data_IF_251003300428
#
_entry.id   IF_251003300428
#
_cell.length_a   1.000
_cell.length_b   1.000
_cell.length_c   1.000
_cell.angle_alpha   90.00
_cell.angle_beta   90.00
_cell.angle_gamma   90.00
#
_symmetry.space_group_name_H-M   'P 1'
#
loop_
_entity.id
_entity.type
_entity.pdbx_description
1 polymer ?
#
# COMPACT_ATOMS: atom_id res chain seq x y z
N UNK A 1 -20.04 0.75 61.96
CA UNK A 1 -19.32 -0.23 61.58
C UNK A 1 -19.89 -1.25 60.80
N UNK A 2 -20.11 -0.77 59.04
CA UNK A 2 -18.75 -0.48 58.51
C UNK A 2 -18.61 -1.11 57.16
N UNK A 3 -19.24 -1.01 55.90
CA UNK A 3 -18.66 -1.81 54.89
C UNK A 3 -20.02 -0.84 53.67
N UNK A 4 -19.72 0.35 53.60
CA UNK A 4 -20.14 0.87 52.65
C UNK A 4 -19.86 0.67 51.18
N UNK A 5 -20.71 -0.28 50.40
CA UNK A 5 -20.32 -0.51 48.54
C UNK A 5 -20.22 0.77 48.17
N UNK A 6 -19.03 1.23 47.71
CA UNK A 6 -18.73 2.36 46.33
C UNK A 6 -18.64 1.87 45.34
N UNK A 7 -20.25 2.14 44.83
CA UNK A 7 -20.14 1.92 43.22
C UNK A 7 -19.38 2.89 43.13
N UNK A 8 -18.07 2.32 42.14
CA UNK A 8 -17.31 3.78 41.54
C UNK A 8 -18.07 3.12 39.84
N UNK A 9 -18.98 4.21 39.61
CA UNK A 9 -18.63 4.71 38.25
C UNK A 9 -18.02 4.96 37.04
N UNK A 10 -17.19 3.76 36.84
CA UNK A 10 -16.38 3.80 35.67
C UNK A 10 -17.16 4.36 34.67
N UNK A 11 -16.16 5.80 34.23
CA UNK A 11 -16.69 6.24 33.19
C UNK A 11 -16.37 5.47 31.54
N UNK A 12 -17.35 5.38 30.58
CA UNK A 12 -17.18 4.44 29.52
C UNK A 12 -15.55 4.79 29.02
N UNK A 13 -15.34 3.79 28.61
CA UNK A 13 -13.90 4.05 27.77
C UNK A 13 -14.10 5.13 26.40
N UNK A 14 -14.61 6.50 26.61
CA UNK A 14 -14.58 7.04 25.68
C UNK A 14 -13.51 8.50 26.22
N UNK A 15 -12.68 8.23 26.81
CA UNK A 15 -11.48 8.85 26.61
C UNK A 15 -10.43 8.84 25.58
N UNK A 16 -10.93 9.76 24.38
CA UNK A 16 -10.08 9.63 23.05
C UNK A 16 -8.96 10.48 23.26
N UNK A 17 -8.19 10.30 22.37
CA UNK A 17 -6.94 11.04 22.01
C UNK A 17 -6.88 11.80 20.72
N UNK A 18 -6.29 12.91 20.60
CA UNK A 18 -6.01 13.48 19.58
C UNK A 18 -4.41 13.54 19.44
N UNK A 19 -4.27 12.37 17.80
CA UNK A 19 -2.72 12.52 17.96
C UNK A 19 -3.03 13.83 16.63
N UNK A 20 -1.18 14.36 16.99
CA UNK A 20 -1.20 15.03 16.09
C UNK A 20 0.61 15.32 15.21
N UNK A 21 0.33 14.87 14.17
CA UNK A 21 2.05 14.91 13.12
C UNK A 21 2.21 15.97 12.84
N UNK A 22 2.58 16.79 12.63
CA UNK A 22 3.98 17.71 12.32
C UNK A 22 4.42 17.01 10.96
N UNK A 23 4.48 17.18 9.73
CA UNK A 23 5.45 17.04 8.82
C UNK A 23 5.78 18.08 8.44
N UNK A 24 7.39 18.16 8.32
CA UNK A 24 8.41 19.35 7.98
C UNK A 24 8.73 18.40 6.40
N UNK A 25 7.58 18.40 5.58
CA UNK A 25 8.18 17.95 3.83
C UNK A 25 8.75 19.28 3.65
N UNK A 26 9.97 20.03 3.00
CA UNK A 26 10.08 19.99 1.95
C UNK A 26 9.40 19.74 0.40
N UNK A 27 8.38 20.65 0.20
CA UNK A 27 8.34 20.32 -1.13
C UNK A 27 9.11 19.15 -2.13
N UNK A 28 8.25 17.94 -2.33
CA UNK A 28 8.95 17.76 -3.96
C UNK A 28 7.34 17.86 -4.48
N UNK A 29 7.82 18.60 -5.45
CA UNK A 29 7.87 18.80 -7.23
C UNK A 29 7.53 19.89 -8.07
N UNK A 30 8.22 20.44 -9.05
CA UNK A 30 8.27 21.27 -9.80
C UNK A 30 9.04 22.58 -9.88
N UNK A 31 10.08 22.89 -9.46
CA UNK A 31 10.75 23.98 -10.86
C UNK A 31 11.87 23.12 -11.07
N UNK A 32 12.16 22.88 -12.35
CA UNK A 32 13.62 22.39 -12.59
C UNK A 32 14.22 23.68 -13.66
N UNK A 33 14.04 24.45 -12.70
CA UNK A 33 14.70 25.79 -13.84
C UNK A 33 16.45 25.62 -13.40
N UNK A 34 17.28 25.15 -14.32
CA UNK A 34 18.77 25.31 -14.04
C UNK A 34 19.68 25.85 -13.00
N UNK A 35 20.19 25.83 -12.08
CA UNK A 35 21.25 26.36 -11.72
C UNK A 35 22.14 24.46 -10.97
N UNK A 36 23.60 24.66 -11.29
CA UNK A 36 24.10 23.93 -10.70
C UNK A 36 24.29 23.49 -9.39
N UNK A 37 24.93 22.84 -9.26
CA UNK A 37 25.35 21.73 -7.65
C UNK A 37 26.29 22.22 -6.87
N UNK A 38 26.16 22.45 -5.23
CA UNK A 38 26.76 22.29 -4.39
C UNK A 38 26.81 22.18 -3.11
N UNK A 39 27.32 20.98 -2.25
CA UNK A 39 27.31 20.49 -1.18
C UNK A 39 26.30 19.77 -0.34
N UNK A 40 26.25 18.86 -0.65
CA UNK A 40 26.71 17.74 0.64
C UNK A 40 27.35 16.74 0.35
N UNK A 41 28.78 16.90 0.77
CA UNK A 41 29.70 16.14 0.33
C UNK A 41 29.88 16.05 1.77
N UNK A 42 30.18 15.31 2.71
CA UNK A 42 31.12 14.05 3.37
C UNK A 42 30.45 12.51 2.90
N UNK A 43 31.73 11.79 2.52
CA UNK A 43 31.93 10.61 2.04
C UNK A 43 32.46 9.85 3.27
N UNK A 44 31.23 8.67 3.09
CA UNK A 44 32.16 7.85 3.61
C UNK A 44 32.40 7.07 2.08
N UNK A 45 33.70 5.97 2.16
CA UNK A 45 33.96 5.38 1.06
C UNK A 45 33.24 4.15 0.36
N UNK A 46 32.36 4.08 -0.32
CA UNK A 46 31.46 3.22 -0.96
C UNK A 46 31.92 2.26 -1.29
N UNK A 47 31.62 1.15 -0.36
CA UNK A 47 32.22 -0.30 -0.52
C UNK A 47 31.95 -0.92 -2.24
N UNK A 48 32.68 -1.40 -2.50
CA UNK A 48 32.77 -1.86 -3.66
C UNK A 48 31.69 -2.58 -3.67
N UNK A 49 30.84 -2.56 -5.32
CA UNK A 49 30.01 -3.84 -5.25
C UNK A 49 28.34 -3.19 -5.18
N UNK A 50 27.94 -1.81 -5.10
CA UNK A 50 26.84 -1.26 -5.21
C UNK A 50 26.28 -0.86 -6.27
N UNK A 51 25.09 -1.55 -6.89
CA UNK A 51 24.90 -1.39 -7.96
C UNK A 51 23.88 0.45 -8.10
N UNK A 52 24.59 1.35 -9.00
CA UNK A 52 23.95 2.33 -8.89
C UNK A 52 23.13 2.89 -10.11
N UNK A 53 22.89 1.65 -11.21
CA UNK A 53 21.86 2.53 -11.79
C UNK A 53 20.80 1.35 -12.47
N UNK A 54 19.75 1.48 -12.88
CA UNK A 54 19.24 0.39 -13.18
C UNK A 54 19.50 -0.24 -14.61
N UNK A 55 20.25 0.02 -14.95
CA UNK A 55 21.05 -0.40 -16.67
C UNK A 55 21.93 -1.78 -15.94
N UNK A 56 22.94 -1.69 -14.62
CA UNK A 56 23.52 -2.71 -13.90
C UNK A 56 22.81 -3.32 -13.37
N UNK A 57 21.33 -3.49 -13.11
CA UNK A 57 20.40 -4.43 -12.76
C UNK A 57 20.48 -5.20 -14.10
N UNK A 58 20.89 -4.99 -15.54
CA UNK A 58 19.58 -5.37 -16.53
C UNK A 58 18.25 -5.26 -16.85
N UNK A 59 17.78 -4.00 -16.26
CA UNK A 59 16.59 -4.00 -16.76
C UNK A 59 16.50 -3.28 -18.17
N UNK A 60 15.09 -3.75 -19.00
CA UNK A 60 15.27 -3.54 -20.01
C UNK A 60 15.13 -2.17 -20.59
N UNK A 61 15.74 -1.49 -21.65
CA UNK A 61 16.11 -0.72 -21.96
C UNK A 61 14.28 0.49 -22.43
N UNK A 62 13.24 -0.03 -22.77
CA UNK A 62 12.25 0.52 -22.53
C UNK A 62 11.96 0.60 -21.79
N UNK A 63 11.58 -0.53 -20.62
CA UNK A 63 11.42 0.08 -19.05
C UNK A 63 12.38 1.14 -18.41
N UNK A 64 13.56 0.98 -18.74
CA UNK A 64 14.56 2.29 -18.08
C UNK A 64 14.10 3.22 -18.86
N UNK A 65 13.75 3.71 -19.66
CA UNK A 65 13.23 4.96 -20.72
C UNK A 65 12.23 5.61 -20.26
N UNK A 66 11.58 4.87 -19.68
CA UNK A 66 10.04 5.62 -18.93
C UNK A 66 10.47 5.64 -17.75
N UNK A 67 11.22 5.55 -17.15
CA UNK A 67 11.80 6.31 -15.61
C UNK A 67 11.89 7.18 -15.25
N UNK A 68 11.88 8.23 -14.79
CA UNK A 68 12.10 9.71 -14.72
C UNK A 68 13.51 9.83 -13.65
N UNK A 69 14.25 8.75 -13.42
CA UNK A 69 15.46 8.55 -12.22
C UNK A 69 15.86 7.70 -13.05
N UNK A 70 17.84 7.24 -13.04
CA UNK A 70 18.39 6.31 -13.55
C UNK A 70 18.56 5.29 -12.37
N UNK A 71 18.98 5.84 -11.33
CA UNK A 71 19.29 5.18 -9.76
C UNK A 71 18.14 4.50 -9.09
N UNK A 72 18.09 3.18 -8.95
CA UNK A 72 17.23 2.32 -7.67
C UNK A 72 17.28 2.59 -6.34
N UNK A 73 16.21 2.79 -5.71
CA UNK A 73 16.04 3.36 -4.18
C UNK A 73 16.65 2.26 -3.64
N UNK A 74 16.54 1.93 -2.57
CA UNK A 74 17.08 0.66 -1.91
C UNK A 74 16.48 -0.78 -1.98
N UNK A 75 15.33 -0.35 -1.48
CA UNK A 75 14.40 -1.47 -1.76
C UNK A 75 14.20 -2.48 -3.30
N UNK A 76 14.13 -1.47 -3.76
CA UNK A 76 14.16 -1.91 -5.56
C UNK A 76 15.82 -2.46 -5.60
N UNK A 77 16.79 -1.92 -5.16
CA UNK A 77 17.81 -2.99 -5.45
C UNK A 77 17.92 -4.45 -4.81
N UNK A 78 17.60 -4.09 -3.73
CA UNK A 78 17.05 -5.29 -2.37
C UNK A 78 16.28 -6.55 -3.10
N UNK A 79 15.26 -5.98 -3.55
CA UNK A 79 13.92 -6.78 -3.72
C UNK A 79 14.36 -7.62 -5.79
N UNK A 80 14.97 -6.91 -6.43
CA UNK A 80 15.58 -7.59 -7.80
C UNK A 80 16.05 -8.30 -8.26
N UNK A 81 17.04 -9.18 -7.04
CA UNK A 81 17.74 -10.53 -7.39
C UNK A 81 16.56 -11.74 -7.08
N UNK A 82 15.67 -11.44 -6.07
CA UNK A 82 14.79 -12.51 -5.67
C UNK A 82 13.82 -12.29 -7.13
N UNK A 83 13.15 -11.12 -7.46
CA UNK A 83 12.15 -11.16 -8.09
C UNK A 83 12.29 -11.54 -9.44
N UNK A 84 13.49 -10.94 -10.05
CA UNK A 84 13.45 -11.53 -11.55
C UNK A 84 14.21 -12.86 -11.76
N UNK A 85 14.50 -13.34 -10.40
CA UNK A 85 14.60 -14.94 -9.91
C UNK A 85 13.47 -15.35 -10.03
N UNK A 86 12.38 -15.17 -9.94
CA UNK A 86 10.88 -15.61 -9.95
C UNK A 86 10.71 -15.93 -8.26
N UNK A 87 11.42 -15.58 -7.65
CA UNK A 87 11.17 -16.11 -6.09
C UNK A 87 9.76 -15.69 -5.34
N UNK A 88 8.86 -15.57 -4.93
CA UNK A 88 8.01 -15.23 -3.40
C UNK A 88 8.73 -14.42 -2.88
N UNK A 89 7.80 -13.64 -2.44
CA UNK A 89 9.05 -12.19 -1.80
C UNK A 89 7.86 -11.42 -0.78
N UNK A 90 8.18 -10.92 0.66
CA UNK A 90 7.09 -10.16 1.41
C UNK A 90 8.35 -8.76 1.32
N UNK A 91 8.04 -8.13 0.89
CA UNK A 91 8.56 -6.34 0.53
C UNK A 91 8.14 -6.19 1.84
N UNK A 92 9.17 -5.66 2.65
CA UNK A 92 9.07 -4.14 3.65
C UNK A 92 9.44 -3.24 3.88
N UNK A 93 9.00 -1.56 3.34
CA UNK A 93 9.56 -0.71 3.37
C UNK A 93 8.96 0.40 3.81
N UNK A 94 9.31 1.93 4.45
CA UNK A 94 8.67 2.92 4.54
C UNK A 94 7.53 3.29 3.30
N UNK A 95 6.42 4.12 3.43
CA UNK A 95 5.68 5.12 2.61
C UNK A 95 6.81 5.65 1.68
N UNK A 96 6.65 6.43 0.69
CA UNK A 96 7.78 6.74 -0.32
C UNK A 96 9.05 5.87 -1.14
N UNK A 97 9.39 4.89 -0.11
CA UNK A 97 10.27 4.30 -0.75
C UNK A 97 10.86 3.48 -2.17
N UNK A 98 9.75 3.71 -2.98
CA UNK A 98 9.36 2.83 -4.32
C UNK A 98 9.05 1.30 -4.25
N UNK A 99 8.67 0.90 -3.20
CA UNK A 99 8.09 -0.48 -3.09
C UNK A 99 7.03 -0.73 -4.89
N UNK A 100 6.39 -0.18 -5.60
CA UNK A 100 5.45 0.09 -6.20
C UNK A 100 6.49 -0.12 -7.66
N UNK A 101 7.76 0.32 -7.61
CA UNK A 101 8.65 0.02 -8.79
C UNK A 101 9.64 -1.12 -8.38
N UNK A 102 9.74 -1.51 -7.33
CA UNK A 102 10.50 -2.37 -6.73
C UNK A 102 10.08 -4.15 -6.89
N UNK A 103 8.72 -4.33 -6.96
CA UNK A 103 8.00 -5.72 -7.81
C UNK A 103 7.90 -5.09 -9.81
N UNK A 104 7.24 -3.84 -9.84
CA UNK A 104 7.09 -3.90 -10.83
C UNK A 104 8.28 -3.93 -12.21
N UNK A 105 9.16 -3.31 -11.86
CA UNK A 105 10.51 -3.49 -13.03
C UNK A 105 10.87 -5.34 -12.44
N UNK A 106 11.16 -5.67 -11.80
CA UNK A 106 11.63 -7.11 -12.50
C UNK A 106 10.48 -8.19 -13.15
N UNK A 107 9.24 -7.71 -12.64
CA UNK A 107 8.19 -8.92 -12.96
C UNK A 107 7.82 -8.42 -14.08
N UNK A 108 8.04 -6.96 -14.74
CA UNK A 108 7.78 -6.64 -16.17
C UNK A 108 9.15 -6.76 -17.21
N UNK A 109 10.15 -7.11 -16.68
CA UNK A 109 10.87 -7.49 -17.40
C UNK A 109 11.34 -8.41 -17.61
N UNK A 110 10.49 -9.59 -16.49
CA UNK A 110 10.53 -10.59 -16.93
C UNK A 110 9.71 -10.69 -17.63
N UNK A 111 8.53 -10.96 -18.28
CA UNK A 111 7.31 -10.29 -19.06
C UNK A 111 7.53 -10.15 -20.28
N UNK A 112 8.46 -9.05 -20.55
CA UNK A 112 9.15 -8.76 -21.82
C UNK A 112 9.76 -9.29 -22.26
N UNK A 113 11.04 -9.60 -21.51
CA UNK A 113 12.03 -10.95 -22.16
C UNK A 113 11.19 -12.01 -23.13
N UNK A 114 10.18 -12.70 -22.30
CA UNK A 114 9.16 -13.87 -22.95
C UNK A 114 8.78 -13.34 -24.20
N UNK A 115 8.15 -12.02 -24.10
CA UNK A 115 7.54 -11.53 -25.25
C UNK A 115 8.98 -11.35 -26.36
N UNK A 116 9.85 -10.72 -26.51
CA UNK A 116 10.98 -10.98 -27.10
C UNK A 116 11.69 -11.99 -27.88
N UNK A 117 11.63 -12.89 -27.03
CA UNK A 117 12.55 -14.02 -27.57
C UNK A 117 12.35 -15.20 -28.27
N UNK A 118 11.52 -14.54 -29.14
CA UNK A 118 10.68 -15.00 -30.51
C UNK A 118 11.26 -14.49 -32.22
N UNK A 119 12.55 -13.86 -31.91
CA UNK A 119 12.83 -12.75 -33.19
C UNK A 119 13.66 -13.54 -33.94
N UNK A 120 13.48 -15.17 -33.74
CA UNK A 120 14.26 -16.38 -34.28
C UNK A 120 13.43 -16.98 -35.05
N UNK A 121 12.08 -17.18 -35.29
CA UNK A 121 11.40 -17.90 -36.07
C UNK A 121 10.54 -17.35 -36.91
N UNK A 122 10.88 -16.42 -37.96
CA UNK A 122 9.88 -16.53 -39.28
C UNK A 122 9.41 -15.39 -39.58
N UNK A 123 10.39 -14.45 -40.17
CA UNK A 123 9.58 -12.95 -41.14
C UNK A 123 8.76 -13.59 -41.78
N UNK A 124 7.35 -13.88 -41.56
CA UNK A 124 6.34 -13.62 -42.91
C UNK A 124 5.34 -13.10 -42.40
N UNK A 125 4.38 -12.07 -42.02
CA UNK A 125 2.95 -11.90 -42.17
C UNK A 125 2.89 -11.60 -40.88
N UNK A 126 2.60 -9.90 -40.55
CA UNK A 126 1.40 -9.28 -39.46
C UNK A 126 1.77 -9.90 -38.07
N UNK A 127 2.52 -9.23 -37.43
CA UNK A 127 2.78 -9.50 -36.19
C UNK A 127 1.74 -9.24 -34.97
N UNK A 128 1.30 -10.73 -34.72
CA UNK A 128 0.15 -10.29 -33.88
C UNK A 128 1.14 -10.22 -32.30
N UNK A 129 0.53 -9.24 -31.55
CA UNK A 129 1.06 -8.82 -30.55
C UNK A 129 0.45 -9.99 -29.34
N UNK A 130 1.85 -9.99 -28.63
CA UNK A 130 2.53 -11.52 -27.76
C UNK A 130 1.34 -11.51 -27.00
N UNK A 131 0.69 -12.92 -26.96
CA UNK A 131 -0.21 -13.17 -25.89
C UNK A 131 0.04 -13.33 -24.54
N UNK A 132 -0.89 -13.18 -23.55
CA UNK A 132 -0.47 -13.29 -22.12
C UNK A 132 -0.44 -14.39 -21.50
N UNK A 133 -0.47 -15.81 -22.70
CA UNK A 133 -0.19 -17.15 -22.52
C UNK A 133 1.70 -17.57 -22.30
N UNK A 134 1.62 -16.85 -23.39
CA UNK A 134 3.20 -16.80 -23.35
C UNK A 134 4.32 -16.29 -22.72
N UNK A 135 3.90 -14.33 -22.43
CA UNK A 135 4.29 -13.80 -21.59
C UNK A 135 4.17 -13.76 -20.04
N UNK A 136 2.84 -14.46 -19.43
CA UNK A 136 2.62 -14.32 -18.21
C UNK A 136 1.86 -13.57 -18.00
N UNK A 137 1.30 -13.74 -16.64
CA UNK A 137 -0.08 -12.19 -15.97
C UNK A 137 0.57 -11.97 -15.14
N UNK A 138 0.55 -10.58 -15.20
CA UNK A 138 0.78 -9.94 -13.69
C UNK A 138 -0.33 -9.39 -13.09
N UNK A 139 -1.00 -9.86 -11.89
CA UNK A 139 -1.92 -9.74 -11.39
C UNK A 139 -1.95 -8.32 -9.90
N UNK A 140 -2.17 -7.32 -9.92
CA UNK A 140 -1.92 -6.52 -8.83
C UNK A 140 -3.17 -6.63 -8.00
N UNK A 141 -3.50 -6.88 -6.61
CA UNK A 141 -4.16 -6.54 -5.61
C UNK A 141 -3.97 -6.03 -4.83
N UNK A 142 -5.08 -4.59 -4.65
CA UNK A 142 -4.89 -3.41 -4.00
C UNK A 142 -6.27 -3.13 -2.91
N UNK A 143 -5.92 -2.67 -2.02
CA UNK A 143 -7.14 -2.50 -0.81
C UNK A 143 -7.99 -1.29 -1.41
N UNK A 144 -8.02 -0.14 -2.04
CA UNK A 144 -9.45 0.45 -2.42
C UNK A 144 -8.82 0.87 -3.82
N UNK A 145 -10.01 1.73 -4.89
CA UNK A 145 -10.14 2.00 -6.23
C UNK A 145 -8.83 3.09 -6.79
N UNK A 146 -8.74 3.67 -5.49
CA UNK A 146 -7.38 5.03 -5.50
C UNK A 146 -6.43 4.43 -5.70
N UNK A 147 -6.02 3.69 -4.99
CA UNK A 147 -4.37 2.64 -5.01
C UNK A 147 -4.51 1.67 -6.33
N UNK A 148 -5.59 1.53 -6.67
CA UNK A 148 -5.90 0.68 -8.17
C UNK A 148 -5.82 1.84 -9.31
N UNK A 149 -6.52 3.15 -9.43
CA UNK A 149 -5.93 4.03 -10.36
C UNK A 149 -4.51 4.48 -9.88
N UNK A 150 -4.03 4.54 -9.45
CA UNK A 150 -2.61 5.14 -9.11
C UNK A 150 -1.40 3.81 -9.70
N UNK A 151 -1.86 2.69 -9.15
CA UNK A 151 -1.12 1.50 -10.13
C UNK A 151 -1.41 1.51 -11.45
N UNK A 152 -2.70 1.72 -12.07
CA UNK A 152 -2.81 1.77 -12.93
C UNK A 152 -2.09 2.64 -13.84
N UNK A 153 -2.11 3.55 -13.91
CA UNK A 153 -1.05 4.67 -14.30
C UNK A 153 0.14 4.62 -14.40
N UNK A 154 1.10 4.05 -12.98
CA UNK A 154 2.27 3.78 -13.40
C UNK A 154 2.74 2.35 -13.79
N UNK A 155 1.54 1.51 -14.15
CA UNK A 155 2.19 0.33 -15.17
C UNK A 155 1.58 0.76 -16.63
N UNK A 156 0.94 1.42 -16.77
CA UNK A 156 0.42 2.76 -18.15
C UNK A 156 1.57 3.30 -18.69
N UNK A 157 2.03 4.10 -17.83
CA UNK A 157 3.54 4.67 -17.98
C UNK A 157 4.94 3.96 -18.66
N UNK A 158 5.03 3.06 -17.61
CA UNK A 158 6.08 2.03 -17.84
C UNK A 158 5.94 1.10 -19.21
N UNK A 159 4.76 1.26 -19.23
CA UNK A 159 4.86 0.22 -20.64
C UNK A 159 3.91 0.96 -21.56
N UNK A 160 3.80 2.32 -21.74
CA UNK A 160 3.97 3.13 -23.06
C UNK A 160 3.88 2.68 -24.60
N UNK A 161 5.76 1.97 -24.40
CA UNK A 161 6.39 1.84 -25.80
C UNK A 161 6.01 -0.15 -25.70
N UNK A 162 5.39 -0.54 -24.89
CA UNK A 162 5.47 -2.17 -24.98
C UNK A 162 4.52 -2.46 -25.55
N UNK A 163 4.58 -4.14 -25.94
CA UNK A 163 3.70 -4.68 -26.30
C UNK A 163 2.70 -4.92 -25.55
N UNK A 164 2.80 -5.37 -24.00
CA UNK A 164 1.97 -5.78 -22.80
C UNK A 164 0.93 -4.47 -22.86
N UNK A 165 -0.34 -5.33 -22.09
CA UNK A 165 -1.50 -4.72 -22.44
C UNK A 165 -1.62 -4.58 -20.78
N UNK A 166 -2.62 -3.28 -20.19
CA UNK A 166 -3.04 -2.56 -18.59
C UNK A 166 -4.19 -2.79 -18.85
N UNK A 167 -4.66 -3.22 -17.77
CA UNK A 167 -6.49 -3.23 -17.42
C UNK A 167 -6.77 -3.04 -15.99
N UNK A 168 -7.81 -2.22 -16.04
CA UNK A 168 -8.49 -2.25 -14.77
C UNK A 168 -9.09 -3.68 -14.40
N UNK A 169 -9.20 -4.25 -13.79
CA UNK A 169 -10.04 -5.71 -13.50
C UNK A 169 -11.62 -5.62 -13.43
N UNK A 170 -12.16 -3.99 -13.53
CA UNK A 170 -13.28 -3.87 -13.91
C UNK A 170 -13.83 -3.93 -14.91
N UNK A 171 -12.78 -3.57 -16.21
CA UNK A 171 -12.78 -3.31 -17.69
C UNK A 171 -13.26 -4.53 -18.22
N UNK A 172 -14.04 -5.05 -19.44
CA UNK A 172 -14.29 -5.56 -19.87
C UNK A 172 -12.92 -6.55 -20.56
N UNK A 173 -12.17 -6.06 -21.29
CA UNK A 173 -11.08 -6.61 -21.92
C UNK A 173 -10.02 -6.92 -20.69
N UNK A 174 -10.28 -6.80 -19.53
CA UNK A 174 -9.24 -6.93 -18.23
C UNK A 174 -8.72 -8.92 -18.44
N UNK A 175 -9.58 -9.47 -18.84
CA UNK A 175 -9.08 -11.19 -19.22
C UNK A 175 -8.13 -11.54 -20.25
N UNK A 176 -8.31 -10.26 -21.00
CA UNK A 176 -7.46 -10.32 -22.18
C UNK A 176 -6.05 -9.96 -22.00
N UNK A 177 -5.78 -8.86 -21.20
CA UNK A 177 -4.86 -7.76 -20.68
C UNK A 177 -3.76 -8.30 -20.43
N UNK A 178 -2.21 -8.24 -20.09
CA UNK A 178 -1.34 -8.51 -19.24
C UNK A 178 -0.95 -8.88 -18.33
N UNK A 179 -1.60 -6.97 -17.71
CA UNK A 179 -1.32 -7.02 -16.24
C UNK A 179 -2.36 -6.21 -16.14
N UNK A 180 -3.50 -6.72 -15.23
CA UNK A 180 -4.45 -6.23 -14.61
C UNK A 180 -4.55 -5.88 -12.94
N UNK A 181 -5.64 -4.26 -12.95
CA UNK A 181 -5.16 -3.88 -10.98
C UNK A 181 -6.40 -4.03 -10.76
N UNK A 182 -6.87 -4.42 -9.85
CA UNK A 182 -8.11 -4.24 -8.85
C UNK A 182 -7.94 -4.63 -7.43
N UNK A 183 -9.25 -4.60 -7.35
CA UNK A 183 -9.70 -4.50 -5.48
C UNK A 183 -10.11 -6.39 -5.58
N UNK A 184 -9.73 -6.40 -4.54
CA UNK A 184 -9.76 -7.76 -4.17
C UNK A 184 -10.77 -8.67 -4.65
N UNK A 185 -12.15 -7.65 -4.54
CA UNK A 185 -13.03 -8.78 -4.87
C UNK A 185 -13.53 -8.57 -6.35
N UNK A 186 -12.80 -7.50 -6.90
CA UNK A 186 -12.91 -7.48 -8.37
C UNK A 186 -11.95 -8.51 -9.29
N UNK A 187 -11.07 -8.87 -8.51
CA UNK A 187 -9.79 -9.38 -9.24
C UNK A 187 -10.58 -11.17 -8.83
N UNK A 188 -10.95 -11.58 -7.94
CA UNK A 188 -11.35 -12.74 -7.52
C UNK A 188 -12.41 -13.26 -8.49
N UNK A 189 -13.12 -12.26 -9.43
CA UNK A 189 -14.41 -13.49 -10.34
C UNK A 189 -13.36 -13.38 -11.65
N UNK A 190 -12.08 -13.10 -11.68
CA UNK A 190 -11.34 -12.66 -12.94
C UNK A 190 -10.38 -13.83 -12.80
N UNK A 191 -9.87 -14.56 -11.63
CA UNK A 191 -9.03 -15.65 -11.24
C UNK A 191 -9.79 -17.06 -11.68
N UNK A 192 -10.96 -17.49 -11.13
CA UNK A 192 -11.70 -18.51 -11.65
C UNK A 192 -11.32 -18.55 -13.09
N UNK A 193 -11.16 -17.48 -14.05
CA UNK A 193 -11.20 -17.93 -15.56
C UNK A 193 -9.58 -18.13 -16.32
N UNK A 194 -8.56 -17.11 -15.54
CA UNK A 194 -7.48 -17.38 -15.81
C UNK A 194 -6.60 -18.38 -15.42
N UNK A 195 -6.99 -19.43 -14.25
CA UNK A 195 -6.58 -20.43 -13.70
C UNK A 195 -6.02 -21.58 -14.98
N UNK A 196 -6.71 -21.54 -16.14
CA UNK A 196 -6.77 -22.72 -17.04
C UNK A 196 -6.15 -22.37 -18.28
N UNK A 197 -5.15 -20.67 -18.75
CA UNK A 197 -4.78 -20.41 -19.58
C UNK A 197 -3.60 -20.59 -19.41
N UNK A 198 -2.63 -21.24 -20.08
CA UNK A 198 -1.48 -21.29 -20.15
C UNK A 198 -0.76 -19.95 -19.81
N UNK A 199 0.94 -20.62 -19.09
CA UNK A 199 1.61 -18.85 -18.91
C UNK A 199 1.59 -18.94 -17.36
N UNK A 200 2.53 -18.22 -16.47
CA UNK A 200 3.26 -18.12 -15.32
C UNK A 200 1.91 -16.89 -14.80
N UNK A 201 1.65 -17.08 -13.91
CA UNK A 201 1.06 -15.72 -12.69
C UNK A 201 1.42 -15.10 -12.20
N UNK A 202 1.67 -14.09 -12.29
CA UNK A 202 2.29 -13.48 -10.53
C UNK A 202 1.42 -12.40 -10.29
N UNK A 203 1.60 -12.63 -8.87
CA UNK A 203 0.74 -12.02 -7.83
C UNK A 203 1.24 -11.29 -7.03
N UNK A 204 0.49 -9.89 -6.94
CA UNK A 204 1.14 -8.83 -6.18
C UNK A 204 -0.02 -8.36 -5.17
N UNK A 205 0.01 -8.68 -3.98
CA UNK A 205 -0.60 -7.87 -3.22
C UNK A 205 -0.12 -6.57 -2.13
N UNK A 206 -0.36 -5.66 -2.56
CA UNK A 206 0.10 -3.90 -2.21
C UNK A 206 -0.89 -3.64 -0.88
N UNK A 207 -0.13 -3.30 -0.05
CA UNK A 207 -0.96 -3.00 1.45
C UNK A 207 -1.41 -4.34 1.77
N UNK A 208 -0.55 -5.07 1.97
CA UNK A 208 -1.06 -6.59 2.07
C UNK A 208 -1.49 -6.83 3.83
N UNK A 209 -1.39 -5.89 4.29
CA UNK A 209 -1.53 -5.55 6.07
C UNK A 209 -3.32 -5.22 5.71
N UNK A 210 -3.53 -4.54 4.65
CA UNK A 210 -4.58 -4.37 5.20
C UNK A 210 -5.71 -5.04 4.00
N UNK A 211 -5.26 -5.77 2.94
CA UNK A 211 -5.65 -6.71 2.27
C UNK A 211 -6.32 -7.67 3.08
N UNK A 212 -5.08 -8.24 4.27
CA UNK A 212 -5.24 -9.49 5.44
C UNK A 212 -5.49 -8.64 6.72
N UNK A 213 -6.26 -7.90 7.01
CA UNK A 213 -6.38 -6.80 8.64
C UNK A 213 -7.37 -8.68 8.72
N UNK A 214 -8.21 -8.88 8.23
CA UNK A 214 -9.70 -9.66 8.55
C UNK A 214 -9.46 -10.71 8.75
N UNK A 215 -8.31 -11.21 8.18
CA UNK A 215 -8.20 -12.95 8.16
C UNK A 215 -7.82 -13.41 9.66
N UNK A 216 -7.95 -12.63 10.57
CA UNK A 216 -7.54 -12.57 11.44
C UNK A 216 -8.79 -13.08 13.06
N UNK A 217 -10.09 -13.01 12.41
CA UNK A 217 -11.48 -13.14 13.30
C UNK A 217 -11.72 -14.43 13.86
N UNK A 218 -11.81 -14.92 14.80
CA UNK A 218 -12.14 -16.37 15.24
C UNK A 218 -13.80 -16.23 14.87
N UNK A 219 -14.47 -17.48 14.37
CA UNK A 219 -15.14 -17.46 14.61
C UNK A 219 -16.61 -17.74 12.94
N UNK A 220 -17.84 -18.17 13.04
CA UNK A 220 -18.90 -18.20 11.70
C UNK A 220 -18.35 -16.62 10.91
N UNK A 221 -17.98 -15.60 11.84
CA UNK A 221 -17.43 -14.48 11.22
C UNK A 221 -16.05 -14.24 10.33
N UNK A 222 -15.05 -15.64 10.15
CA UNK A 222 -14.38 -15.47 9.11
C UNK A 222 -15.55 -16.02 7.61
N UNK A 223 -15.66 -15.27 7.20
CA UNK A 223 -16.11 -14.82 5.96
C UNK A 223 -14.50 -14.95 5.25
N UNK A 224 -14.39 -15.51 4.40
CA UNK A 224 -13.89 -15.51 3.35
C UNK A 224 -13.53 -14.21 3.02
N UNK A 225 -12.00 -13.68 3.41
CA UNK A 225 -11.88 -12.20 2.76
C UNK A 225 -11.26 -12.45 1.01
N UNK A 226 -12.14 -11.53 0.29
CA UNK A 226 -11.79 -11.66 -0.84
C UNK A 226 -10.11 -11.82 -1.05
N UNK A 227 -9.23 -11.03 -0.30
CA UNK A 227 -8.04 -11.10 -0.61
C UNK A 227 -7.28 -12.71 0.03
N UNK A 228 -7.78 -13.06 0.90
CA UNK A 228 -7.89 -14.71 0.98
C UNK A 228 -7.82 -15.75 0.18
N UNK A 229 -8.77 -15.31 -0.83
CA UNK A 229 -9.46 -15.97 -1.71
C UNK A 229 -8.89 -16.49 -2.47
N UNK A 230 -8.43 -14.85 -3.17
CA UNK A 230 -7.25 -14.60 -4.22
C UNK A 230 -6.56 -15.33 -3.95
N UNK A 231 -5.86 -15.11 -2.47
CA UNK A 231 -4.55 -16.32 -2.50
C UNK A 231 -4.84 -17.32 -2.78
N UNK A 232 -5.60 -18.28 -2.25
CA UNK A 232 -6.29 -19.76 -2.00
C UNK A 232 -6.14 -20.19 -3.90
N UNK A 233 -7.34 -19.04 -4.34
CA UNK A 233 -7.18 -19.20 -6.01
C UNK A 233 -5.71 -18.62 -6.58
N UNK A 234 -4.97 -18.98 -5.97
CA UNK A 234 -3.09 -18.18 -6.68
C UNK A 234 -2.23 -19.69 -6.31
N UNK A 235 -2.45 -20.39 -5.15
CA UNK A 235 -1.79 -21.17 -4.61
C UNK A 235 -1.86 -22.59 -5.57
N UNK A 236 -0.85 -23.32 -6.09
CA UNK A 236 -0.50 -24.71 -6.68
C UNK A 236 -1.97 -25.63 -5.65
N UNK A 237 -2.98 -26.59 -6.71
CA UNK A 237 -4.04 -27.60 -6.19
C UNK A 237 -3.06 -28.53 -5.88
N UNK A 238 -3.19 -28.79 -4.50
CA UNK A 238 -3.05 -30.68 -4.30
C UNK A 238 -3.01 -30.75 -5.64
N UNK A 239 -1.80 -31.93 -6.55
CA UNK A 239 -1.99 -32.34 -7.71
C UNK A 239 -2.77 -33.57 -7.51
N UNK A 240 -3.62 -34.71 -8.07
CA UNK A 240 -4.32 -35.79 -7.73
C UNK A 240 -3.10 -36.66 -8.00
N UNK A 241 -3.29 -37.84 -7.27
CA UNK A 241 -2.81 -38.96 -7.20
C UNK A 241 -2.70 -39.16 -8.94
N UNK A 242 -1.42 -39.37 -9.35
CA UNK A 242 -1.04 -39.62 -10.86
C UNK A 242 -0.63 -41.52 -10.69
N UNK A 243 -0.92 -41.75 -12.18
CA UNK A 243 -0.86 -43.09 -12.59
C UNK A 243 0.92 -42.52 -12.94
N UNK A 244 1.49 -43.50 -12.94
CA UNK A 244 2.86 -43.79 -13.79
C UNK A 244 2.96 -43.58 -15.18
N UNK A 245 3.91 -42.63 -16.01
CA UNK A 245 4.21 -42.19 -17.16
C UNK A 245 2.84 -41.47 -17.87
N UNK A 246 2.81 -40.38 -17.02
CA UNK A 246 1.97 -39.18 -17.39
C UNK A 246 2.98 -38.21 -17.45
N UNK A 247 3.73 -37.80 -18.70
CA UNK A 247 4.33 -36.34 -19.12
C UNK A 247 3.85 -35.26 -18.13
N UNK A 248 5.34 -34.67 -17.46
CA UNK A 248 4.36 -33.44 -16.48
C UNK A 248 4.20 -32.06 -17.68
N UNK A 249 2.84 -31.83 -17.09
CA UNK A 249 2.53 -30.14 -18.00
C UNK A 249 3.73 -28.94 -17.75
N UNK A 250 4.41 -28.50 -18.46
CA UNK A 250 5.39 -27.41 -17.71
C UNK A 250 4.47 -26.41 -17.33
N UNK A 251 3.56 -26.65 -16.32
CA UNK A 251 3.10 -25.52 -15.61
C UNK A 251 4.18 -25.08 -14.40
N UNK A 252 3.98 -23.65 -15.14
CA UNK A 252 5.35 -22.48 -13.93
C UNK A 252 4.42 -22.42 -12.94
N UNK A 253 5.07 -22.50 -12.03
CA UNK A 253 4.06 -22.30 -10.67
C UNK A 253 3.85 -20.59 -10.25
N UNK A 254 2.83 -19.88 -9.93
CA UNK A 254 2.36 -18.93 -9.99
C UNK A 254 3.68 -18.57 -8.84
N UNK A 255 4.08 -16.89 -8.97
CA UNK A 255 4.92 -15.90 -8.32
C UNK A 255 3.70 -15.38 -7.42
N UNK A 256 4.16 -15.28 -6.08
CA UNK A 256 3.41 -14.58 -4.97
C UNK A 256 4.69 -13.58 -4.31
N UNK A 257 4.07 -12.27 -4.29
CA UNK A 257 4.66 -10.84 -3.76
C UNK A 257 3.47 -10.09 -2.90
N UNK A 258 4.29 -9.89 -2.02
CA UNK A 258 3.84 -8.76 -0.74
C UNK A 258 4.34 -7.65 -0.70
N UNK A 259 3.52 -6.65 -0.30
CA UNK A 259 4.39 -5.63 0.00
C UNK A 259 3.79 -4.48 0.89
N UNK A 260 3.87 -4.20 1.39
CA UNK A 260 3.80 -3.11 2.62
C UNK A 260 4.47 -2.04 3.59
N UNK A 261 3.95 -1.60 3.84
CA UNK A 261 4.69 -0.28 4.71
C UNK A 261 4.93 -1.09 6.12
N UNK A 262 4.10 -1.52 6.87
CA UNK A 262 3.88 -2.23 7.53
C UNK A 262 3.64 -3.75 7.87
N UNK A 263 4.20 -4.95 8.57
CA UNK A 263 4.25 -5.84 8.80
C UNK A 263 4.50 -6.36 10.10
N UNK A 264 3.39 -6.41 10.78
CA UNK A 264 3.47 -6.96 12.44
C UNK A 264 3.45 -8.18 12.59
N UNK A 265 4.24 -8.51 13.34
CA UNK A 265 5.02 -9.80 13.61
C UNK A 265 4.45 -10.37 15.01
N UNK A 266 3.91 -9.42 15.81
CA UNK A 266 3.41 -10.33 17.18
C UNK A 266 2.15 -10.50 16.85
N UNK A 267 1.94 -11.90 17.76
CA UNK A 267 0.67 -12.41 17.74
C UNK A 267 0.58 -13.49 16.98
N UNK A 268 -0.19 -14.74 17.16
CA UNK A 268 -0.74 -15.50 16.62
C UNK A 268 -1.91 -15.18 15.37
N UNK A 269 -2.00 -14.19 15.63
CA UNK A 269 -3.03 -13.36 14.62
C UNK A 269 -2.73 -12.12 13.84
N UNK A 270 -1.34 -12.02 13.63
CA UNK A 270 -0.85 -10.62 12.83
C UNK A 270 -0.56 -11.13 11.72
N UNK A 271 -0.55 -10.42 10.67
CA UNK A 271 -0.28 -10.40 9.23
C UNK A 271 1.01 -11.36 8.81
N UNK A 272 2.28 -11.00 9.87
CA UNK A 272 3.54 -11.37 9.74
C UNK A 272 3.37 -12.89 9.84
N UNK A 273 2.17 -12.93 11.20
CA UNK A 273 2.22 -14.51 11.59
C UNK A 273 1.36 -15.26 10.45
N UNK A 274 0.62 -14.88 9.94
CA UNK A 274 -0.03 -15.46 8.78
C UNK A 274 1.09 -15.75 7.59
N UNK A 275 2.06 -14.87 7.05
CA UNK A 275 2.44 -14.79 6.41
C UNK A 275 3.73 -15.76 6.08
N UNK A 276 3.96 -15.93 7.29
CA UNK A 276 5.49 -16.96 7.91
C UNK A 276 5.01 -17.82 7.83
N UNK A 277 3.19 -18.71 8.19
CA UNK A 277 2.70 -19.79 8.18
C UNK A 277 2.82 -20.05 6.56
N UNK A 278 2.02 -19.68 6.14
CA UNK A 278 1.44 -19.41 4.76
C UNK A 278 1.85 -19.17 3.62
N UNK A 279 2.71 -18.46 3.63
CA UNK A 279 4.28 -18.71 2.63
C UNK A 279 5.33 -18.50 3.27
N UNK A 280 5.87 -19.84 3.39
CA UNK A 280 7.01 -20.09 4.18
C UNK A 280 8.43 -19.93 3.29
N UNK A 281 8.23 -19.74 2.60
CA UNK A 281 9.20 -20.21 1.18
C UNK A 281 9.68 -18.93 1.24
N UNK A 282 8.81 -17.46 1.05
CA UNK A 282 8.87 -16.22 0.44
C UNK A 282 9.87 -15.82 1.20
N UNK A 283 10.78 -14.96 0.19
CA UNK A 283 11.96 -14.33 0.79
C UNK A 283 11.63 -12.82 1.39
N UNK A 284 11.62 -12.86 2.74
CA UNK A 284 11.74 -11.24 3.26
C UNK A 284 12.53 -10.13 3.08
N UNK A 285 12.31 -9.36 2.25
CA UNK A 285 13.25 -8.43 1.69
C UNK A 285 12.85 -7.03 2.77
N UNK A 286 13.89 -6.35 3.21
CA UNK A 286 13.69 -5.12 4.57
C UNK A 286 14.72 -4.11 4.11
N UNK A 287 13.94 -2.81 4.36
CA UNK A 287 14.50 -1.98 3.84
C UNK A 287 15.49 -1.35 5.07
N UNK A 288 16.66 -0.20 5.49
CA UNK A 288 17.18 -0.27 5.96
C UNK A 288 16.38 0.74 7.23
N UNK A 289 15.39 1.55 6.62
CA UNK A 289 14.42 2.74 6.91
C UNK A 289 13.30 1.59 7.80
N UNK A 290 12.66 0.11 7.00
CA UNK A 290 11.45 -0.34 8.20
C UNK A 290 11.60 -0.70 9.45
N UNK A 291 10.27 -0.39 10.13
CA UNK A 291 10.25 -0.32 11.40
C UNK A 291 11.08 1.19 11.81
N UNK A 292 11.14 2.05 11.16
CA UNK A 292 11.68 3.68 11.59
C UNK A 292 10.37 4.44 11.42
N UNK A 293 9.69 5.05 12.49
CA UNK A 293 9.13 6.28 12.56
C UNK A 293 9.63 7.07 11.78
N UNK A 294 9.38 7.84 10.70
CA UNK A 294 10.09 9.05 9.80
C UNK A 294 10.51 9.99 11.14
N UNK A 295 12.02 9.72 11.29
CA UNK A 295 12.45 10.38 12.35
C UNK A 295 12.38 11.94 12.89
N UNK A 296 11.70 12.67 11.75
CA UNK A 296 11.23 13.80 11.48
C UNK A 296 10.18 14.22 11.73
N UNK A 297 8.73 13.21 12.00
CA UNK A 297 7.57 13.51 12.65
C UNK A 297 7.38 13.95 14.29
N UNK A 298 7.36 14.94 14.66
CA UNK A 298 6.71 15.43 15.54
C UNK A 298 5.22 14.73 16.59
N UNK A 299 5.42 13.93 17.16
CA UNK A 299 4.50 13.50 17.85
C UNK A 299 3.62 14.50 19.23
N UNK A 300 2.81 14.65 18.96
CA UNK A 300 1.98 15.50 20.32
C UNK A 300 0.72 14.36 20.66
N UNK A 301 0.44 14.43 22.10
CA UNK A 301 -0.93 13.68 22.08
C UNK A 301 -1.82 14.67 23.04
N UNK A 302 -2.64 14.59 22.86
CA UNK A 302 -4.03 15.46 23.81
C UNK A 302 -5.05 15.18 23.93
N UNK A 303 -5.25 14.99 25.60
CA UNK A 303 -6.33 14.34 26.44
C UNK A 303 -7.20 15.14 25.95
N UNK A 304 -8.73 14.52 25.98
CA UNK A 304 -9.99 14.92 25.65
C UNK A 304 -10.48 14.48 26.99
N UNK A 305 -11.90 14.84 27.39
CA UNK A 305 -12.88 14.55 28.43
C UNK A 305 -13.93 13.63 27.74
N UNK A 306 -14.27 14.50 26.81
CA UNK A 306 -15.70 14.11 25.57
C UNK A 306 -15.44 14.58 24.85
N UNK A 307 -16.44 14.53 23.74
CA UNK A 307 -16.64 14.49 22.37
C UNK A 307 -17.02 16.14 21.89
N UNK A 308 -17.11 16.90 22.85
CA UNK A 308 -17.00 18.17 22.60
C UNK A 308 -16.21 19.22 22.91
N UNK A 309 -15.37 18.79 23.91
CA UNK A 309 -13.82 18.98 23.99
C UNK A 309 -13.40 18.81 23.17
N UNK A 310 -12.93 17.55 22.58
CA UNK A 310 -12.21 16.93 21.51
C UNK A 310 -12.60 17.57 20.37
N UNK A 311 -14.10 18.01 20.03
CA UNK A 311 -14.68 19.08 18.52
C UNK A 311 -13.55 20.24 19.01
N UNK A 312 -13.78 20.85 19.78
CA UNK A 312 -13.22 22.26 20.13
C UNK A 312 -11.89 22.39 20.34
N UNK A 313 -11.29 21.44 20.96
CA UNK A 313 -9.79 21.09 20.19
C UNK A 313 -9.11 21.06 18.97
N UNK A 314 -9.50 19.90 18.37
CA UNK A 314 -9.69 20.21 16.82
C UNK A 314 -9.98 21.42 16.52
N UNK A 315 -11.05 22.05 16.57
CA UNK A 315 -10.74 23.06 15.97
C UNK A 315 -9.75 24.51 16.30
N UNK A 316 -9.43 24.46 17.41
CA UNK A 316 -8.24 24.81 17.80
C UNK A 316 -6.65 24.77 17.03
N UNK A 317 -6.70 23.65 16.64
CA UNK A 317 -5.54 22.91 15.90
C UNK A 317 -5.83 23.45 14.79
N UNK A 318 -6.62 23.43 14.17
CA UNK A 318 -7.07 23.39 12.54
C UNK A 318 -6.89 25.06 12.38
N UNK A 319 -7.74 26.32 13.34
CA UNK A 319 -7.33 27.42 13.39
C UNK A 319 -6.41 28.16 13.63
N UNK A 320 -5.47 27.28 14.35
CA UNK A 320 -4.09 28.47 15.23
C UNK A 320 -2.86 27.55 14.08
N UNK A 321 -3.09 27.38 13.20
CA UNK A 321 -2.28 26.84 11.89
C UNK A 321 -2.45 27.25 10.08
N UNK A 322 -1.24 27.25 9.54
CA UNK A 322 -1.46 27.68 8.17
C UNK A 322 -1.45 26.39 7.61
N UNK A 323 -1.55 26.14 6.43
CA UNK A 323 -1.36 24.59 5.53
C UNK A 323 -2.86 23.58 6.39
N UNK A 324 -2.55 22.75 4.96
CA UNK A 324 -3.63 21.68 5.04
C UNK A 324 -3.26 21.05 5.96
N UNK A 325 -4.92 20.43 6.68
CA UNK A 325 -5.12 19.24 7.38
C UNK A 325 -5.56 18.18 7.38
N UNK A 326 -5.15 17.06 7.38
CA UNK A 326 -5.92 15.33 7.34
C UNK A 326 -6.52 15.16 8.89
N UNK A 327 -7.61 14.71 8.89
CA UNK A 327 -8.04 14.68 10.26
C UNK A 327 -9.07 12.95 9.54
N UNK A 328 -7.76 12.31 10.26
CA UNK A 328 -8.51 10.36 10.52
C UNK A 328 -9.42 10.27 11.47
N UNK A 329 -10.83 9.61 11.11
CA UNK A 329 -11.43 9.09 11.72
C UNK A 329 -11.87 7.72 11.75
N UNK A 330 -12.52 6.85 12.48
CA UNK A 330 -12.53 5.40 12.59
C UNK A 330 -13.60 5.07 11.83
N UNK A 331 -14.94 5.86 11.88
CA UNK A 331 -15.88 5.35 11.21
C UNK A 331 -16.45 6.50 9.99
N UNK A 332 -17.36 6.21 8.56
CA UNK A 332 -17.45 7.42 7.59
C UNK A 332 -18.36 7.95 8.25
N UNK A 333 -19.14 7.75 9.14
CA UNK A 333 -20.06 8.55 10.00
C UNK A 333 -19.62 9.44 10.63
N UNK A 334 -18.30 9.62 11.27
CA UNK A 334 -17.59 10.31 12.07
C UNK A 334 -16.76 11.54 11.80
N UNK A 335 -16.43 10.82 10.02
CA UNK A 335 -15.77 11.85 9.24
C UNK A 335 -16.33 12.82 8.72
N UNK A 336 -17.80 12.54 8.14
CA UNK A 336 -18.63 13.46 8.04
C UNK A 336 -19.28 14.06 8.86
N UNK A 337 -19.72 13.69 10.60
CA UNK A 337 -19.73 14.56 11.60
C UNK A 337 -18.57 15.88 11.46
N UNK A 338 -17.40 15.56 11.69
CA UNK A 338 -16.37 16.19 11.59
C UNK A 338 -16.19 17.42 10.82
N UNK A 339 -16.16 16.84 9.69
CA UNK A 339 -16.71 17.95 8.72
C UNK A 339 -17.78 18.48 8.67
N UNK A 340 -19.01 18.13 8.94
CA UNK A 340 -20.21 19.32 9.10
C UNK A 340 -19.85 20.11 10.55
N UNK A 341 -19.09 19.69 11.60
CA UNK A 341 -18.35 20.84 12.66
C UNK A 341 -17.53 21.99 12.73
N UNK A 342 -16.63 21.67 11.50
CA UNK A 342 -15.69 22.09 11.05
C UNK A 342 -16.42 23.55 10.09
N UNK A 343 -17.51 22.95 9.42
CA UNK A 343 -17.94 23.81 8.23
C UNK A 343 -18.56 24.56 8.88
N UNK A 344 -19.76 24.19 10.03
CA UNK A 344 -20.06 24.80 11.04
C UNK A 344 -19.65 25.90 11.71
N UNK A 345 -18.72 25.68 12.02
CA UNK A 345 -17.48 26.61 12.81
C UNK A 345 -16.44 27.08 11.36
N UNK A 346 -16.99 27.42 10.06
CA UNK A 346 -16.43 28.09 9.10
C UNK A 346 -15.07 28.06 9.01
N UNK A 347 -14.42 26.87 8.90
CA UNK A 347 -13.62 26.06 8.37
C UNK A 347 -13.76 25.48 7.29
N UNK A 348 -12.97 25.90 6.18
CA UNK A 348 -13.13 24.95 4.99
C UNK A 348 -12.47 23.17 5.30
N UNK A 349 -13.41 22.40 5.05
CA UNK A 349 -13.78 21.07 5.41
C UNK A 349 -14.32 20.11 4.36
N UNK A 350 -13.60 18.90 4.11
CA UNK A 350 -14.16 18.38 3.11
C UNK A 350 -14.14 16.63 3.95
N UNK A 351 -15.39 15.88 3.36
CA UNK A 351 -15.34 14.49 4.32
C UNK A 351 -14.66 13.77 2.94
N UNK A 352 -13.82 12.85 3.25
CA UNK A 352 -14.13 11.28 2.41
C UNK A 352 -13.95 10.28 3.08
N UNK A 353 -14.60 9.29 2.21
CA UNK A 353 -15.31 8.20 3.12
C UNK A 353 -16.01 7.58 1.53
N UNK A 354 -15.91 6.19 2.37
CA UNK A 354 -16.78 4.95 1.11
C UNK A 354 -17.96 5.39 1.25
N UNK A 355 -18.89 5.82 1.76
CA UNK A 355 -20.12 5.68 1.48
C UNK A 355 -20.25 6.80 0.71
N UNK A 356 -19.62 8.04 0.38
CA UNK A 356 -19.57 9.14 -0.48
C UNK A 356 -19.64 8.23 -2.15
N UNK A 357 -20.17 8.90 -3.31
CA UNK A 357 -20.04 8.44 -4.31
C UNK A 357 -18.64 8.87 -4.98
N UNK A 358 -18.59 8.11 -6.13
CA UNK A 358 -17.39 8.59 -6.95
C UNK A 358 -16.61 10.43 -7.29
N UNK A 359 -17.70 10.74 -7.69
CA UNK A 359 -17.64 12.48 -7.94
C UNK A 359 -17.80 13.14 -6.83
N UNK A 360 -18.15 12.84 -5.72
CA UNK A 360 -17.97 13.54 -4.28
C UNK A 360 -16.86 13.48 -4.17
N UNK A 361 -16.15 12.17 -3.86
CA UNK A 361 -14.94 11.81 -3.95
C UNK A 361 -13.96 12.47 -4.34
N UNK A 362 -14.33 12.83 -5.83
CA UNK A 362 -13.08 13.28 -6.64
C UNK A 362 -13.31 15.07 -6.62
N UNK A 363 -15.02 15.94 -6.15
CA UNK A 363 -14.71 17.20 -5.71
C UNK A 363 -14.22 17.10 -4.31
N UNK A 364 -14.54 16.68 -3.56
CA UNK A 364 -13.78 16.81 -2.01
C UNK A 364 -12.28 16.63 -2.20
N UNK A 365 -12.06 15.86 -3.23
CA UNK A 365 -9.85 15.93 -2.85
C UNK A 365 -9.71 17.45 -4.33
N UNK A 366 -10.76 17.43 -5.17
CA UNK A 366 -10.47 18.67 -5.85
C UNK A 366 -10.26 20.10 -4.83
N UNK A 367 -11.28 20.56 -4.08
CA UNK A 367 -11.39 21.50 -2.80
C UNK A 367 -10.65 21.40 -2.17
N UNK A 368 -9.93 20.11 -1.72
CA UNK A 368 -8.87 19.76 -1.02
C UNK A 368 -7.69 20.66 -1.21
N UNK A 369 -7.53 20.28 -2.54
CA UNK A 369 -6.08 20.56 -3.19
C UNK A 369 -5.94 21.73 -3.85
N UNK A 370 -7.16 22.22 -3.82
CA UNK A 370 -7.12 24.42 -4.42
C UNK A 370 -7.57 24.98 -3.14
N UNK A 371 -8.00 24.34 -1.91
CA UNK A 371 -7.10 25.46 -0.29
C UNK A 371 -6.05 25.30 0.33
N UNK A 372 -5.10 26.10 0.39
CA UNK A 372 -4.21 26.13 1.18
C UNK A 372 -4.35 26.14 2.61
N UNK A 373 -5.67 26.18 3.08
CA UNK A 373 -5.87 25.52 4.54
C UNK A 373 -7.02 24.40 4.46
N UNK A 374 -7.20 24.18 3.84
CA UNK A 374 -8.34 23.10 3.87
C UNK A 374 -7.96 22.06 4.50
N UNK A 375 -9.19 21.26 5.04
CA UNK A 375 -9.37 20.30 5.78
C UNK A 375 -10.08 18.82 5.43
N UNK A 376 -9.21 18.12 5.53
CA UNK A 376 -9.56 16.73 4.86
C UNK A 376 -10.24 15.86 5.91
N UNK A 377 -11.25 15.56 5.70
CA UNK A 377 -11.62 14.49 7.28
C UNK A 377 -12.41 13.08 6.46
N UNK A 378 -11.47 12.04 6.45
CA UNK A 378 -11.45 10.94 6.42
C UNK A 378 -11.58 10.14 7.07
N UNK A 379 -12.10 8.41 6.49
CA UNK A 379 -12.19 7.14 7.59
C UNK A 379 -10.54 6.87 7.01
N UNK A 380 -10.05 6.21 7.99
CA UNK A 380 -8.71 5.68 7.61
C UNK A 380 -8.33 4.30 6.59
N UNK A 381 -9.40 4.00 5.98
CA UNK A 381 -9.87 3.23 4.55
C UNK A 381 -9.82 3.69 3.70
N UNK A 382 -10.13 4.87 3.32
CA UNK A 382 -10.16 5.86 2.67
C UNK A 382 -9.30 6.85 2.25
N UNK A 383 -8.27 7.16 2.95
CA UNK A 383 -7.41 8.33 3.14
C UNK A 383 -5.84 7.52 2.08
N UNK A 384 -6.22 6.47 2.42
CA UNK A 384 -4.71 5.82 1.78
C UNK A 384 -5.15 5.57 0.39
N UNK A 385 -3.51 5.95 -0.19
CA UNK A 385 -3.36 5.97 -1.35
C UNK A 385 -3.87 7.43 -1.95
N UNK A 386 -3.86 8.18 -0.80
CA UNK A 386 -4.06 9.61 -1.46
C UNK A 386 -2.60 10.41 -1.63
N UNK A 387 -2.51 11.05 -2.91
CA UNK A 387 -0.93 11.54 -2.83
C UNK A 387 -1.78 12.93 -2.32
N UNK A 388 -1.50 13.67 -0.97
CA UNK A 388 -1.81 15.23 -0.45
C UNK A 388 -0.79 15.82 -0.27
N UNK A 389 -0.37 16.51 -1.27
CA UNK A 389 1.14 17.45 -1.35
C UNK A 389 0.15 18.67 -0.04
N UNK A 390 1.25 19.12 0.65
CA UNK A 390 0.83 20.39 1.48
C UNK A 390 0.34 19.85 2.95
N UNK A 391 0.16 19.11 3.39
CA UNK A 391 -0.34 18.20 4.22
C UNK A 391 0.91 18.98 5.32
N UNK A 392 0.55 20.11 6.59
CA UNK A 392 1.54 20.72 7.45
C UNK A 392 0.65 19.83 9.03
N UNK A 393 -0.38 19.37 8.97
CA UNK A 393 -1.15 18.61 9.56
C UNK A 393 -1.92 17.45 9.57
N UNK A 394 -1.32 16.15 10.24
CA UNK A 394 -2.54 15.17 10.64
C UNK A 394 -3.01 15.10 11.83
N UNK A 395 -4.24 14.46 12.22
CA UNK A 395 -4.94 14.37 13.28
C UNK A 395 -5.55 13.25 13.15
N UNK A 396 -4.89 12.50 14.17
CA UNK A 396 -6.09 11.19 14.28
C UNK A 396 -7.02 11.64 15.49
N UNK A 397 -8.13 11.37 15.24
CA UNK A 397 -9.59 11.99 15.95
C UNK A 397 -9.56 10.87 16.98
N UNK A 398 -9.43 9.85 16.74
CA UNK A 398 -9.34 8.29 17.87
C UNK A 398 -8.11 7.70 16.91
N UNK A 399 -7.74 7.01 18.51
CA UNK A 399 -6.46 6.27 18.24
C UNK A 399 -6.83 4.79 17.23
N UNK A 400 -6.83 4.61 16.19
CA UNK A 400 -6.90 3.32 15.53
C UNK A 400 -6.87 2.00 16.07
N UNK A 401 -7.63 1.24 15.85
CA UNK A 401 -7.77 -0.11 16.40
C UNK A 401 -6.32 -1.05 16.61
N UNK A 402 -5.90 -0.41 15.39
CA UNK A 402 -4.56 -1.68 15.47
C UNK A 402 -3.27 -0.63 16.26
N UNK A 403 -3.19 0.92 15.98
CA UNK A 403 -2.62 1.28 16.80
C UNK A 403 -2.50 0.99 18.02
N UNK A 404 -3.40 0.38 18.87
CA UNK A 404 -3.28 0.07 20.15
C UNK A 404 -2.58 -2.02 20.14
N UNK A 405 -2.48 -2.11 19.06
CA UNK A 405 -1.73 -3.15 19.24
C UNK A 405 -0.05 -2.95 18.74
N UNK A 406 -0.13 -1.62 17.89
CA UNK A 406 1.09 -0.84 17.43
C UNK A 406 2.10 -0.87 18.60
N UNK A 407 1.30 -0.16 19.27
CA UNK A 407 2.30 0.44 21.07
C UNK A 407 2.32 -0.95 21.59
N UNK A 408 1.98 -2.24 21.49
CA UNK A 408 3.07 -3.28 21.99
C UNK A 408 4.19 -3.61 21.60
N UNK A 409 4.39 -3.13 20.06
CA UNK A 409 5.31 -3.81 19.51
C UNK A 409 6.61 -2.86 19.33
N UNK A 410 6.67 -1.59 19.39
CA UNK A 410 7.33 -0.69 19.42
C UNK A 410 7.33 0.25 21.16
N UNK A 411 8.41 -0.07 21.70
CA UNK A 411 8.78 0.33 23.11
C UNK A 411 9.11 1.68 23.09
N UNK A 412 9.70 2.57 22.11
CA UNK A 412 10.10 3.63 22.09
C UNK A 412 8.46 4.56 22.21
N UNK A 413 7.51 3.93 22.13
CA UNK A 413 5.91 5.04 21.80
C UNK A 413 5.76 4.55 23.23
N UNK A 414 5.92 3.87 24.45
CA UNK A 414 5.84 3.63 25.62
C UNK A 414 5.57 4.81 26.39
N UNK A 415 6.26 5.53 27.16
CA UNK A 415 6.54 6.49 28.06
C UNK A 415 5.43 7.56 27.98
N UNK A 416 4.75 7.82 26.91
CA UNK A 416 4.11 8.79 27.12
C UNK A 416 2.12 8.34 26.91
N UNK A 417 2.41 7.55 26.15
CA UNK A 417 0.89 6.08 25.97
C UNK A 417 1.02 5.82 27.67
N UNK A 418 1.51 5.01 28.33
CA UNK A 418 1.54 4.42 29.36
C UNK A 418 1.56 5.20 30.56
N UNK A 419 1.68 6.58 30.43
CA UNK A 419 1.13 7.33 31.30
C UNK A 419 0.05 8.29 31.28
N UNK A 420 -0.37 7.85 29.84
CA UNK A 420 -2.37 7.90 30.08
C UNK A 420 -2.94 7.29 30.30
N UNK A 421 -2.60 5.76 30.38
CA UNK A 421 -3.33 4.54 30.38
C UNK A 421 -2.27 4.08 31.64
N UNK A 422 -2.39 3.84 32.63
CA UNK A 422 -2.21 3.37 33.96
C UNK A 422 -3.26 2.02 34.17
N UNK A 423 -2.61 0.55 33.99
CA UNK A 423 -3.80 -0.55 34.00
C UNK A 423 -5.09 -0.37 34.44
#
# INVERSE_FOLDING_TARGET
PGGTVSLMRLPSLSSLLLYVPRPLYPSICSTVRETSPRMLQRGEPAAAGEVRTFAELGLRHELSAALPFTAPLEIQRLAWPHLAGGADAILVSEAGSGKTLAYLLPLLHAMLERAGGGEQIGRAGGGEAPSPSRTGRLLLVVPTSVLCEQLLAQARALLQCSPLSVAAASSDHARGSHVVVGTATAVEGLLSGWRRREGRLHVVFDECDLLLAGVMKKGKQAAALPASNVLSLARPRKRPRRREGEAEPQESPPQLIFASATVPGQGRHSVGAFLARDVPDAVWVRSSGAHRPVAALQTEFVRVADDAERAAELLKLVRGREGRTLVFANSASRAARVAEQLRASGCSCFAFHPSLSAGEREAALAGFGEDERGVLACSGLAARGLDLAGVVLVVQQQLAPHMVQTTRDYPSFLPEVTRAYPS
#
